data_IF_313757544854
#
_entry.id   IF_313757544854
#
_cell.length_a   1.000
_cell.length_b   1.000
_cell.length_c   1.000
_cell.angle_alpha   90.00
_cell.angle_beta   90.00
_cell.angle_gamma   90.00
#
_symmetry.space_group_name_H-M   'P 1'
#
loop_
_entity.id
_entity.type
_entity.pdbx_description
1 polymer ?
#
# COMPACT_ATOMS: atom_id res chain seq x y z
N UNK A 1 7.12 19.00 -57.63
CA UNK A 1 7.85 17.96 -57.95
C UNK A 1 9.54 17.70 -57.57
N UNK A 2 9.81 17.43 -56.70
CA UNK A 2 11.06 17.02 -55.85
C UNK A 2 11.36 15.85 -56.63
N UNK A 3 12.21 15.70 -57.82
CA UNK A 3 12.88 14.90 -58.27
C UNK A 3 13.59 13.95 -57.98
N UNK A 4 13.52 13.13 -56.93
CA UNK A 4 14.24 11.61 -56.14
C UNK A 4 15.41 11.73 -57.05
N UNK A 5 14.98 11.48 -58.72
CA UNK A 5 16.29 11.25 -59.06
C UNK A 5 17.36 11.39 -58.83
N UNK A 6 17.13 13.34 -58.71
CA UNK A 6 18.36 14.66 -58.60
C UNK A 6 19.07 14.26 -57.70
N UNK A 7 18.24 14.18 -56.25
CA UNK A 7 18.90 13.76 -54.88
C UNK A 7 20.16 12.80 -54.60
N UNK A 8 19.29 11.57 -55.48
CA UNK A 8 20.32 9.97 -55.36
C UNK A 8 21.45 10.48 -56.19
N UNK A 9 21.10 11.51 -57.66
CA UNK A 9 22.75 11.55 -58.50
C UNK A 9 23.09 12.43 -57.64
N UNK A 10 22.83 13.64 -56.98
CA UNK A 10 23.39 14.36 -55.83
C UNK A 10 24.44 13.50 -54.55
N UNK A 11 23.84 12.97 -54.51
CA UNK A 11 24.99 12.10 -53.20
C UNK A 11 25.48 11.21 -53.66
N UNK A 12 25.22 9.97 -54.95
CA UNK A 12 26.38 9.34 -55.31
C UNK A 12 27.62 10.22 -56.26
N UNK A 13 27.09 11.00 -57.33
CA UNK A 13 27.85 11.28 -58.59
C UNK A 13 28.61 12.75 -57.89
N UNK A 14 27.74 13.23 -57.05
CA UNK A 14 27.75 14.84 -57.02
C UNK A 14 29.07 15.20 -56.58
N UNK A 15 29.70 14.67 -55.43
CA UNK A 15 31.46 14.40 -55.10
C UNK A 15 32.21 14.68 -56.10
N UNK A 16 32.50 12.76 -56.85
CA UNK A 16 33.06 12.68 -58.05
C UNK A 16 33.27 13.59 -59.15
N UNK A 17 32.05 13.82 -59.54
CA UNK A 17 31.83 14.96 -60.98
C UNK A 17 32.22 15.74 -60.75
N UNK A 18 32.31 16.80 -59.99
CA UNK A 18 33.00 17.66 -58.96
C UNK A 18 34.39 18.03 -59.09
N UNK A 19 35.00 16.98 -58.09
CA UNK A 19 36.25 16.58 -58.17
C UNK A 19 37.19 15.99 -59.86
N UNK A 20 36.36 15.19 -60.53
CA UNK A 20 36.69 15.35 -62.08
C UNK A 20 36.76 16.32 -62.41
N UNK A 21 35.24 16.99 -62.52
CA UNK A 21 35.52 18.08 -63.52
C UNK A 21 36.22 19.44 -63.40
N UNK A 22 37.07 19.21 -61.81
CA UNK A 22 37.45 20.20 -61.67
C UNK A 22 39.44 19.79 -62.28
N UNK A 23 39.74 18.54 -62.26
CA UNK A 23 40.88 17.69 -62.15
C UNK A 23 40.50 17.85 -64.02
N UNK A 24 39.22 17.92 -65.00
CA UNK A 24 39.23 18.54 -66.33
C UNK A 24 40.27 19.68 -66.56
N UNK A 25 39.11 20.55 -65.77
CA UNK A 25 39.90 22.14 -65.99
C UNK A 25 41.36 22.54 -65.40
N UNK A 26 41.85 21.68 -64.94
CA UNK A 26 43.22 21.95 -64.01
C UNK A 26 44.15 21.26 -65.43
N UNK A 27 43.84 20.34 -65.66
CA UNK A 27 45.06 19.39 -66.39
C UNK A 27 45.04 19.85 -68.18
N UNK A 28 43.50 20.26 -68.43
CA UNK A 28 43.12 20.21 -70.27
C UNK A 28 43.54 19.66 -70.72
N UNK A 29 43.11 17.63 -70.75
CA UNK A 29 43.56 16.84 -71.70
C UNK A 29 43.10 16.93 -73.21
N UNK A 30 43.76 16.21 -73.63
CA UNK A 30 43.09 16.32 -75.73
C UNK A 30 42.10 15.83 -75.28
N UNK A 31 41.83 15.29 -74.52
CA UNK A 31 40.40 14.18 -74.97
C UNK A 31 39.76 14.44 -73.36
N UNK A 32 39.03 15.45 -73.44
CA UNK A 32 38.38 15.43 -71.46
C UNK A 32 37.44 14.37 -71.37
N UNK A 33 36.70 13.88 -72.40
CA UNK A 33 35.66 12.71 -72.15
C UNK A 33 36.65 11.47 -71.52
N UNK A 34 37.21 10.99 -72.70
CA UNK A 34 37.93 9.82 -72.23
C UNK A 34 38.91 9.96 -71.00
N UNK A 35 39.32 11.51 -70.31
CA UNK A 35 39.78 11.39 -69.23
C UNK A 35 38.88 11.32 -68.15
N UNK A 36 37.62 11.88 -68.17
CA UNK A 36 36.71 11.57 -67.35
C UNK A 36 36.03 10.62 -66.68
N UNK A 37 36.30 9.85 -68.08
CA UNK A 37 35.80 8.16 -67.77
C UNK A 37 36.84 7.29 -67.23
N UNK A 38 37.88 7.64 -67.32
CA UNK A 38 39.21 7.01 -66.35
C UNK A 38 39.39 7.61 -64.95
N UNK A 39 38.99 9.18 -64.93
CA UNK A 39 39.08 9.43 -63.78
C UNK A 39 38.09 8.71 -62.80
N UNK A 40 36.95 9.08 -63.26
CA UNK A 40 35.92 8.38 -62.18
C UNK A 40 35.40 6.91 -62.27
N UNK A 41 36.39 5.97 -63.32
CA UNK A 41 36.32 4.74 -63.20
C UNK A 41 37.98 4.53 -61.76
N UNK A 42 38.58 4.70 -61.88
CA UNK A 42 39.72 4.90 -61.29
C UNK A 42 39.28 5.18 -59.27
N UNK A 43 38.11 6.19 -59.22
CA UNK A 43 37.75 7.13 -58.05
C UNK A 43 36.35 5.87 -57.50
N UNK A 44 36.00 4.89 -58.51
CA UNK A 44 34.84 4.13 -57.86
C UNK A 44 35.61 3.33 -57.82
N UNK A 45 36.99 2.49 -57.89
CA UNK A 45 37.93 1.70 -56.80
C UNK A 45 38.45 1.83 -55.84
N UNK A 46 38.74 3.27 -55.84
CA UNK A 46 39.30 3.60 -53.99
C UNK A 46 37.81 4.27 -53.72
N UNK A 47 37.02 4.77 -53.89
CA UNK A 47 34.91 4.86 -53.38
C UNK A 47 35.10 3.46 -52.66
N UNK A 48 35.26 2.65 -53.40
CA UNK A 48 35.00 0.69 -52.73
C UNK A 48 35.65 0.76 -51.60
N UNK A 49 37.23 0.77 -51.43
CA UNK A 49 37.93 0.92 -50.46
C UNK A 49 37.60 1.82 -49.17
N UNK A 50 37.29 3.13 -49.68
CA UNK A 50 37.04 4.14 -48.76
C UNK A 50 35.64 4.10 -47.90
N UNK A 51 34.78 3.81 -48.70
CA UNK A 51 33.39 4.02 -47.82
C UNK A 51 32.94 2.73 -47.09
N UNK A 52 33.36 1.72 -46.90
CA UNK A 52 33.32 1.14 -46.00
C UNK A 52 33.52 1.47 -44.55
N UNK A 53 34.32 1.73 -44.41
CA UNK A 53 34.31 2.76 -43.29
C UNK A 53 33.21 3.97 -42.84
N UNK A 54 33.54 4.85 -44.10
CA UNK A 54 32.07 5.36 -43.48
C UNK A 54 30.82 5.09 -43.52
N UNK A 55 30.21 4.35 -44.08
CA UNK A 55 29.24 3.53 -43.76
C UNK A 55 28.93 3.21 -42.75
N UNK A 56 29.99 2.10 -42.51
CA UNK A 56 30.46 1.68 -41.27
C UNK A 56 30.29 1.98 -40.14
N UNK A 57 30.89 3.43 -39.79
CA UNK A 57 30.81 4.47 -38.74
C UNK A 57 29.15 5.23 -38.89
N UNK A 58 28.45 5.54 -39.85
CA UNK A 58 27.36 5.85 -40.37
C UNK A 58 26.22 4.68 -39.30
N UNK A 59 26.26 3.44 -39.80
CA UNK A 59 25.79 2.06 -39.56
C UNK A 59 25.83 2.11 -37.89
N UNK A 60 26.97 2.41 -37.02
CA UNK A 60 27.50 2.18 -35.80
C UNK A 60 26.64 3.38 -35.37
N UNK A 61 26.53 4.61 -35.30
CA UNK A 61 25.95 5.43 -35.00
C UNK A 61 24.62 5.44 -35.06
N UNK A 62 23.60 5.21 -35.87
CA UNK A 62 22.44 4.66 -35.87
C UNK A 62 22.17 3.62 -35.08
N UNK A 63 22.90 2.83 -34.46
CA UNK A 63 22.76 1.79 -33.52
C UNK A 63 23.22 2.22 -32.23
N UNK A 64 24.13 3.21 -31.97
CA UNK A 64 24.26 3.93 -30.26
C UNK A 64 23.32 5.12 -30.55
N UNK A 65 22.38 5.38 -31.20
CA UNK A 65 21.35 6.25 -31.01
C UNK A 65 20.18 5.72 -30.89
N UNK A 66 19.51 4.73 -31.83
CA UNK A 66 18.60 4.56 -31.67
C UNK A 66 18.18 2.75 -31.04
N UNK A 67 19.49 2.09 -30.73
CA UNK A 67 18.90 0.59 -30.09
C UNK A 67 19.19 1.18 -28.97
N UNK A 68 20.39 1.34 -28.79
CA UNK A 68 21.21 1.06 -27.08
C UNK A 68 20.25 1.40 -26.32
N UNK A 69 20.10 2.72 -26.89
CA UNK A 69 18.84 3.68 -25.02
C UNK A 69 17.42 2.99 -25.37
N UNK A 70 16.52 2.73 -26.45
CA UNK A 70 15.48 1.58 -26.59
C UNK A 70 15.84 0.46 -25.26
N UNK A 71 16.82 -0.22 -25.60
CA UNK A 71 16.95 -1.39 -24.63
C UNK A 71 17.81 -0.68 -23.29
N UNK A 72 17.77 0.10 -22.68
CA UNK A 72 18.14 0.47 -21.70
C UNK A 72 16.92 0.93 -20.98
N UNK A 73 16.16 1.92 -21.45
CA UNK A 73 14.43 2.36 -21.36
C UNK A 73 13.86 0.97 -21.09
N UNK A 74 13.77 0.13 -21.97
CA UNK A 74 12.92 -1.01 -21.77
C UNK A 74 13.25 -2.38 -20.53
N UNK A 75 15.02 -1.94 -20.28
CA UNK A 75 15.15 -2.90 -18.63
C UNK A 75 14.89 -2.02 -17.76
N UNK A 76 15.13 -0.67 -17.81
CA UNK A 76 14.57 0.05 -16.90
C UNK A 76 13.20 0.17 -16.12
N UNK A 77 12.41 0.00 -16.97
CA UNK A 77 10.94 -0.13 -16.87
C UNK A 77 10.78 -1.47 -16.22
N UNK A 78 11.34 -2.63 -17.05
CA UNK A 78 11.34 -4.08 -16.06
C UNK A 78 11.48 -4.00 -15.02
N UNK A 79 12.81 -3.42 -14.55
CA UNK A 79 13.08 -3.51 -13.16
C UNK A 79 12.04 -2.62 -11.95
N UNK A 80 11.27 -1.40 -12.73
CA UNK A 80 11.14 -0.38 -11.94
C UNK A 80 9.55 -1.48 -11.52
N UNK A 81 9.18 -2.30 -12.69
CA UNK A 81 7.95 -3.41 -12.81
C UNK A 81 8.17 -4.45 -11.86
N UNK A 82 8.89 -4.94 -11.44
CA UNK A 82 9.26 -5.80 -10.53
C UNK A 82 9.17 -4.95 -9.28
N UNK A 83 9.99 -4.22 -9.00
CA UNK A 83 10.02 -3.45 -7.41
C UNK A 83 8.65 -3.14 -7.25
N UNK A 84 8.04 -2.51 -8.12
CA UNK A 84 6.65 -2.08 -7.61
C UNK A 84 5.32 -3.45 -7.50
N UNK A 85 5.78 -4.42 -7.68
CA UNK A 85 4.98 -5.93 -7.87
C UNK A 85 5.85 -6.38 -6.02
N UNK A 86 7.23 -6.41 -5.74
CA UNK A 86 7.45 -7.09 -4.53
C UNK A 86 7.07 -5.79 -3.32
N UNK A 87 7.09 -4.84 -3.66
CA UNK A 87 6.73 -3.69 -2.54
C UNK A 87 5.30 -3.82 -2.32
N UNK A 88 4.42 -4.33 -3.50
CA UNK A 88 2.73 -4.20 -3.40
C UNK A 88 2.47 -5.73 -2.29
N UNK A 89 3.65 -6.87 -2.69
CA UNK A 89 3.07 -8.58 -1.84
C UNK A 89 3.67 -8.02 -0.45
N UNK A 90 4.98 -7.29 -0.25
CA UNK A 90 5.08 -7.30 1.41
C UNK A 90 4.36 -6.65 1.74
N UNK A 91 4.17 -5.20 1.29
CA UNK A 91 2.52 -4.70 1.64
C UNK A 91 1.37 -5.08 2.17
N UNK A 92 1.05 -6.31 1.27
CA UNK A 92 0.23 -7.61 1.45
C UNK A 92 0.26 -8.61 2.77
N UNK A 93 1.50 -8.87 2.69
CA UNK A 93 2.28 -9.76 3.68
C UNK A 93 2.11 -9.36 5.37
N UNK A 94 2.73 -7.44 4.95
CA UNK A 94 2.19 -7.10 6.37
C UNK A 94 1.49 -7.12 7.02
N UNK A 95 -0.09 -6.76 5.79
CA UNK A 95 -1.48 -6.33 6.35
C UNK A 95 -1.93 -8.06 6.41
N UNK A 96 -1.37 -9.15 5.78
CA UNK A 96 -1.74 -10.47 6.43
C UNK A 96 -1.49 -10.51 8.06
N UNK A 97 -0.21 -10.18 7.96
CA UNK A 97 0.70 -10.79 10.13
C UNK A 97 -0.12 -9.57 10.70
N UNK A 98 -0.80 -8.11 10.12
CA UNK A 98 -1.03 -7.22 11.04
C UNK A 98 -2.97 -7.73 11.35
N UNK A 99 -3.81 -8.74 10.31
CA UNK A 99 -5.00 -9.12 10.69
C UNK A 99 -4.68 -10.22 11.97
N UNK A 100 -3.55 -10.92 11.73
CA UNK A 100 -3.43 -12.42 12.52
C UNK A 100 -3.44 -11.20 13.83
N UNK A 101 -2.06 -10.73 14.51
CA UNK A 101 -2.21 -10.05 15.61
C UNK A 101 -3.27 -9.60 16.02
N UNK A 102 -3.71 -8.69 15.09
CA UNK A 102 -5.64 -8.03 15.45
C UNK A 102 -6.41 -9.19 16.05
N UNK A 103 -6.46 -10.33 15.11
CA UNK A 103 -7.01 -12.07 15.77
C UNK A 103 -6.34 -12.42 17.18
N UNK A 104 -5.37 -12.28 17.21
CA UNK A 104 -4.66 -12.94 18.33
C UNK A 104 -4.70 -11.88 19.69
N UNK A 105 -4.72 -10.85 19.82
CA UNK A 105 -5.24 -9.49 20.48
C UNK A 105 -6.66 -9.75 20.94
N UNK A 106 -7.23 -9.55 20.12
CA UNK A 106 -9.26 -10.31 20.11
C UNK A 106 -9.09 -11.75 21.00
N UNK A 107 -8.61 -12.52 20.85
CA UNK A 107 -8.99 -14.47 21.18
C UNK A 107 -8.18 -14.03 22.42
N UNK A 108 -7.06 -12.77 22.79
CA UNK A 108 -6.36 -13.03 24.59
C UNK A 108 -7.91 -11.69 25.29
N UNK A 109 -8.36 -10.89 24.85
CA UNK A 109 -9.31 -10.12 25.48
C UNK A 109 -10.84 -11.19 25.42
N UNK A 110 -10.95 -11.92 24.88
CA UNK A 110 -11.80 -12.46 25.16
C UNK A 110 -11.84 -13.80 26.28
N UNK A 111 -10.78 -14.14 26.32
CA UNK A 111 -10.27 -15.30 27.41
C UNK A 111 -9.81 -14.70 28.49
N UNK A 112 -9.56 -13.11 29.00
CA UNK A 112 -9.44 -12.49 29.95
C UNK A 112 -10.58 -12.10 30.53
N UNK A 113 -11.62 -11.44 29.38
CA UNK A 113 -12.94 -11.50 29.79
C UNK A 113 -14.04 -12.75 30.59
N UNK A 114 -13.62 -13.90 29.84
CA UNK A 114 -14.52 -15.13 30.46
C UNK A 114 -13.75 -15.35 31.57
N UNK A 115 -12.37 -15.53 31.78
CA UNK A 115 -11.70 -15.61 33.00
C UNK A 115 -12.29 -14.43 34.37
N UNK A 116 -12.63 -13.34 33.99
CA UNK A 116 -12.82 -12.71 34.87
C UNK A 116 -14.13 -12.66 35.39
N UNK A 117 -14.90 -13.02 33.79
CA UNK A 117 -16.64 -13.74 34.26
C UNK A 117 -16.26 -14.88 35.41
N UNK A 118 -15.89 -16.03 34.64
CA UNK A 118 -15.21 -16.93 35.74
C UNK A 118 -15.19 -16.83 37.07
N UNK A 119 -14.29 -15.95 37.50
CA UNK A 119 -14.04 -15.52 38.85
C UNK A 119 -15.27 -14.37 39.53
N UNK A 120 -15.56 -14.14 38.86
CA UNK A 120 -16.75 -13.12 39.15
C UNK A 120 -18.09 -14.16 39.92
N UNK A 121 -18.07 -14.98 39.02
CA UNK A 121 -19.37 -16.05 39.03
C UNK A 121 -19.09 -17.10 40.42
N UNK A 122 -17.55 -17.48 40.60
CA UNK A 122 -16.88 -18.57 41.63
C UNK A 122 -17.21 -17.24 42.82
N UNK A 123 -16.75 -16.28 42.88
CA UNK A 123 -16.79 -15.46 44.17
C UNK A 123 -18.85 -15.18 44.13
N UNK A 124 -19.72 -14.97 43.17
CA UNK A 124 -21.19 -14.88 44.13
C UNK A 124 -21.73 -15.91 44.17
N UNK A 125 -20.88 -17.17 44.06
CA UNK A 125 -21.20 -18.86 44.14
C UNK A 125 -20.32 -18.94 45.63
N UNK A 126 -19.56 -18.49 46.36
CA UNK A 126 -19.15 -18.19 47.35
C UNK A 126 -19.43 -17.04 48.73
N UNK A 127 -20.28 -16.29 48.55
CA UNK A 127 -20.70 -15.31 48.77
C UNK A 127 -22.52 -15.49 48.79
N UNK A 128 -23.31 -15.94 47.79
CA UNK A 128 -24.52 -16.25 47.91
C UNK A 128 -24.86 -16.90 49.27
N UNK A 129 -24.21 -18.30 49.65
CA UNK A 129 -24.56 -18.97 50.96
C UNK A 129 -24.73 -18.40 51.98
N UNK A 130 -23.34 -17.23 52.33
CA UNK A 130 -23.61 -16.72 53.61
C UNK A 130 -24.41 -15.20 53.69
N UNK A 131 -24.65 -14.81 52.01
CA UNK A 131 -26.06 -14.22 51.86
C UNK A 131 -27.48 -14.26 52.22
N UNK A 132 -27.52 -15.52 52.11
CA UNK A 132 -29.33 -16.74 52.04
C UNK A 132 -28.86 -16.70 53.72
N UNK A 133 -27.64 -16.87 54.92
CA UNK A 133 -27.98 -17.23 55.70
C UNK A 133 -28.23 -15.84 56.87
N UNK A 134 -27.43 -14.82 56.33
CA UNK A 134 -27.67 -13.45 56.77
C UNK A 134 -29.58 -12.66 56.73
N UNK A 135 -29.76 -12.89 55.19
CA UNK A 135 -31.18 -13.30 54.61
C UNK A 135 -32.08 -13.82 55.44
N UNK A 136 -32.02 -15.48 55.82
CA UNK A 136 -32.80 -16.09 56.16
C UNK A 136 -32.66 -15.66 58.29
N UNK A 137 -31.78 -15.17 58.68
CA UNK A 137 -31.79 -14.61 60.13
C UNK A 137 -32.98 -13.54 59.79
N UNK A 138 -32.30 -12.37 59.31
CA UNK A 138 -32.90 -10.81 59.27
C UNK A 138 -34.16 -11.29 59.00
N UNK A 139 -35.18 -12.36 58.31
CA UNK A 139 -36.42 -12.52 57.75
C UNK A 139 -37.30 -13.34 59.30
N UNK A 140 -36.01 -13.89 60.27
CA UNK A 140 -37.22 -14.36 61.64
C UNK A 140 -36.99 -13.16 62.42
N UNK A 141 -35.87 -12.35 62.25
CA UNK A 141 -36.06 -11.38 62.98
C UNK A 141 -37.24 -10.31 63.21
N UNK A 142 -37.52 -10.09 61.66
CA UNK A 142 -38.90 -9.42 61.47
C UNK A 142 -40.20 -10.12 61.43
N UNK A 143 -40.02 -11.17 61.28
CA UNK A 143 -41.23 -12.86 61.64
C UNK A 143 -41.44 -12.48 63.21
N UNK A 144 -40.13 -12.65 63.95
CA UNK A 144 -40.16 -12.22 65.19
C UNK A 144 -40.89 -10.61 65.71
N UNK A 145 -40.70 -9.72 65.19
CA UNK A 145 -41.38 -8.23 65.64
C UNK A 145 -42.19 -8.55 64.85
N UNK A 146 -43.05 -8.84 63.77
CA UNK A 146 -44.10 -8.90 63.49
C UNK A 146 -45.06 -9.72 64.36
N UNK A 147 -44.79 -10.79 64.65
CA UNK A 147 -45.77 -11.73 65.71
C UNK A 147 -45.90 -10.92 66.90
N UNK A 148 -44.32 -10.31 67.36
CA UNK A 148 -44.29 -9.73 69.10
C UNK A 148 -45.21 -8.32 68.93
N UNK A 149 -45.62 -7.62 68.14
CA UNK A 149 -46.31 -6.59 67.48
C UNK A 149 -47.88 -7.42 67.66
N UNK A 150 -48.33 -8.31 66.75
CA UNK A 150 -49.54 -9.01 66.78
C UNK A 150 -49.67 -9.18 68.63
N UNK A 151 -48.97 -9.89 69.17
CA UNK A 151 -49.16 -10.18 70.00
C UNK A 151 -49.47 -9.18 71.20
N UNK A 152 -48.79 -8.53 71.40
CA UNK A 152 -49.18 -7.01 72.26
C UNK A 152 -50.53 -6.16 71.38
N UNK A 153 -50.52 -6.35 70.06
CA UNK A 153 -52.12 -6.13 69.84
C UNK A 153 -53.29 -6.98 70.29
N UNK A 154 -52.82 -8.37 70.38
CA UNK A 154 -53.39 -9.43 71.43
C UNK A 154 -53.91 -8.99 72.81
N UNK A 155 -52.53 -8.46 73.38
CA UNK A 155 -52.87 -8.15 75.36
C UNK A 155 -53.46 -7.02 75.23
N UNK A 156 -53.58 -6.22 74.32
CA UNK A 156 -54.22 -4.69 74.48
C UNK A 156 -55.98 -4.39 74.48
N UNK A 157 -56.57 -6.02 74.51
CA UNK A 157 -57.90 -6.12 74.39
C UNK A 157 -58.58 -5.87 75.88
N UNK A 158 -57.98 -5.33 77.24
CA UNK A 158 -58.06 -5.67 78.47
C UNK A 158 -57.51 -4.25 79.11
N UNK A 159 -56.97 -3.30 78.69
CA UNK A 159 -56.28 -2.20 79.18
C UNK A 159 -56.45 -0.88 78.62
N UNK A 160 -57.74 -0.19 78.11
CA UNK A 160 -58.57 0.58 77.97
C UNK A 160 -60.05 0.62 78.84
N UNK A 161 -60.49 0.21 79.50
CA UNK A 161 -61.64 0.81 80.43
C UNK A 161 -60.71 1.16 81.99
N UNK A 162 -60.30 2.39 82.21
CA UNK A 162 -60.68 2.82 83.57
C UNK A 162 -59.01 3.95 83.61
N UNK A 163 -59.36 5.25 82.89
CA UNK A 163 -59.31 6.74 83.57
C UNK A 163 -58.89 7.25 82.95
N UNK A 164 -60.73 8.30 83.25
CA UNK A 164 -60.90 9.40 82.80
C UNK A 164 -60.03 9.98 84.25
N UNK A 165 -60.04 11.33 84.13
CA UNK A 165 -59.54 12.12 85.51
C UNK A 165 -58.04 12.02 86.07
N UNK A 166 -57.46 13.14 85.46
CA UNK A 166 -56.43 14.39 86.38
C UNK A 166 -55.74 15.44 85.45
N UNK A 167 -56.69 15.98 84.65
CA UNK A 167 -56.16 17.32 85.19
C UNK A 167 -54.79 18.22 85.39
N UNK A 168 -54.74 19.35 84.75
CA UNK A 168 -53.48 20.45 85.37
C UNK A 168 -52.00 20.21 84.97
N UNK A 169 -51.01 21.14 84.59
CA UNK A 169 -51.39 22.49 84.38
C UNK A 169 -50.12 22.84 83.85
N UNK A 170 -49.85 24.13 83.28
CA UNK A 170 -48.69 24.89 82.88
C UNK A 170 -47.41 24.01 82.63
N UNK A 171 -46.49 24.90 81.90
CA UNK A 171 -46.15 26.11 81.61
C UNK A 171 -45.17 26.50 80.47
N UNK A 172 -45.31 27.38 80.18
CA UNK A 172 -43.89 28.22 79.38
C UNK A 172 -43.00 27.71 77.89
#
# INVERSE_FOLDING_TARGET
MEHSESEYIKRVLGKPLKDALTAVALYQPLDPIHFLATYLKNWAVKFRDNCIHELAVIEANKILTELIPFNIQLQAERAIRHEKFFLKSERMRVEEEEKQRRAEIKRQKELTKAKSIETSNKLTERIWPVLLEDAAEKLAELEFIAWKKAEQARREPNADEDSESSSNDLEE
#
